data_IF_262898604794
#
_entry.id   IF_262898604794
#
_cell.length_a   1.000
_cell.length_b   1.000
_cell.length_c   1.000
_cell.angle_alpha   90.00
_cell.angle_beta   90.00
_cell.angle_gamma   90.00
#
_symmetry.space_group_name_H-M   'P 1'
#
loop_
_entity.id
_entity.type
_entity.pdbx_description
1 polymer ?
#
# COMPACT_ATOMS: atom_id res chain seq x y z
N UNK A 1 14.74 -13.45 -46.76
CA UNK A 1 15.27 -14.04 -44.92
C UNK A 1 14.93 -13.00 -44.14
N UNK A 2 13.28 -13.29 -43.80
CA UNK A 2 12.73 -12.40 -42.40
C UNK A 2 14.36 -12.44 -41.22
N UNK A 3 14.47 -11.31 -41.45
CA UNK A 3 15.26 -10.99 -40.09
C UNK A 3 14.37 -11.14 -38.76
N UNK A 4 14.43 -12.33 -38.11
CA UNK A 4 13.89 -12.64 -36.83
C UNK A 4 14.48 -11.37 -35.64
N UNK A 5 13.26 -10.75 -35.24
CA UNK A 5 13.37 -9.31 -34.59
C UNK A 5 14.01 -10.16 -32.88
N UNK A 6 15.00 -9.74 -32.82
CA UNK A 6 15.85 -10.07 -31.48
C UNK A 6 14.83 -9.21 -30.20
N UNK A 7 14.15 -10.00 -29.84
CA UNK A 7 13.81 -10.06 -28.35
C UNK A 7 14.25 -9.43 -27.58
N UNK A 8 14.15 -7.87 -27.20
CA UNK A 8 15.04 -7.05 -25.99
C UNK A 8 14.34 -7.78 -25.10
N UNK A 9 15.45 -7.94 -24.05
CA UNK A 9 15.31 -8.28 -22.87
C UNK A 9 14.60 -7.14 -21.92
N UNK A 10 14.78 -6.15 -21.85
CA UNK A 10 14.50 -5.18 -21.13
C UNK A 10 13.60 -3.85 -21.89
N UNK A 11 12.92 -3.43 -21.66
CA UNK A 11 11.73 -2.53 -22.49
C UNK A 11 12.50 -1.13 -22.93
N UNK A 12 13.50 -0.98 -22.28
CA UNK A 12 14.52 0.28 -22.47
C UNK A 12 15.82 0.02 -22.97
N UNK A 13 16.90 0.38 -23.84
CA UNK A 13 18.24 0.06 -23.54
C UNK A 13 18.82 1.25 -22.55
N UNK A 14 19.73 0.60 -21.72
CA UNK A 14 20.82 1.44 -21.04
C UNK A 14 22.09 0.86 -20.89
N UNK A 15 22.99 1.62 -20.40
CA UNK A 15 24.51 1.32 -20.28
C UNK A 15 24.50 0.92 -18.46
N UNK A 16 25.08 0.29 -18.48
CA UNK A 16 25.05 -0.07 -16.82
C UNK A 16 26.21 0.66 -16.35
N UNK A 17 27.15 1.40 -17.02
CA UNK A 17 28.24 1.76 -16.27
C UNK A 17 28.06 3.58 -16.83
N UNK A 18 27.16 3.90 -17.09
CA UNK A 18 26.86 5.36 -17.62
C UNK A 18 25.69 5.55 -16.43
N UNK A 19 24.87 4.89 -17.09
CA UNK A 19 23.33 4.95 -15.73
C UNK A 19 23.44 4.77 -14.25
N UNK A 20 23.35 6.30 -13.42
CA UNK A 20 22.97 6.46 -12.11
C UNK A 20 22.55 4.85 -11.57
N UNK A 21 23.15 4.58 -10.53
CA UNK A 21 23.12 3.74 -9.53
C UNK A 21 22.21 4.14 -8.28
N UNK A 22 21.34 3.21 -7.81
CA UNK A 22 20.74 3.33 -6.42
C UNK A 22 20.81 2.15 -5.58
N UNK A 23 21.55 2.21 -4.35
CA UNK A 23 21.18 1.11 -4.36
C UNK A 23 20.46 1.20 -2.22
N UNK A 24 19.63 0.20 -2.29
CA UNK A 24 19.23 -0.24 -1.17
C UNK A 24 19.06 -1.85 -0.98
N UNK A 25 18.38 -2.01 0.34
CA UNK A 25 18.03 -3.35 0.51
C UNK A 25 16.40 -4.09 0.16
N UNK A 26 15.91 -3.01 0.16
CA UNK A 26 14.03 -3.34 0.13
C UNK A 26 14.01 -2.28 -1.22
N UNK A 27 13.33 -2.79 -2.49
CA UNK A 27 12.86 -1.47 -3.15
C UNK A 27 10.78 -1.95 -3.26
N UNK A 28 10.36 -0.74 -2.59
CA UNK A 28 9.48 -0.31 -2.84
C UNK A 28 8.50 0.42 -4.05
N UNK A 29 7.98 -0.31 -4.63
CA UNK A 29 7.19 0.34 -6.56
C UNK A 29 5.88 0.71 -5.85
N UNK A 30 5.45 1.93 -5.34
CA UNK A 30 4.08 2.52 -5.18
C UNK A 30 4.24 3.18 -3.56
N UNK A 31 3.22 4.32 -3.74
CA UNK A 31 3.13 5.15 -2.38
C UNK A 31 1.42 5.01 -2.03
N UNK A 32 1.07 3.69 -2.07
CA UNK A 32 -0.21 3.77 -1.39
C UNK A 32 0.10 2.99 0.23
N UNK A 33 -1.44 2.55 0.66
CA UNK A 33 -1.17 2.30 1.67
C UNK A 33 -0.50 0.84 2.04
N UNK A 34 -0.52 -0.16 0.63
CA UNK A 34 0.28 -1.55 1.04
C UNK A 34 1.85 -1.15 0.65
N UNK A 35 1.83 0.02 -0.12
CA UNK A 35 3.43 0.12 -0.62
C UNK A 35 3.81 0.82 1.09
N UNK A 36 3.46 1.86 1.69
CA UNK A 36 3.88 2.41 2.64
C UNK A 36 3.91 1.14 3.94
N UNK A 37 3.06 0.60 4.27
CA UNK A 37 2.79 -0.17 5.14
C UNK A 37 4.15 -1.63 4.99
N UNK A 38 4.35 -2.42 4.10
CA UNK A 38 5.42 -3.02 3.44
C UNK A 38 6.54 -1.74 3.81
N UNK A 39 7.24 -0.89 3.65
CA UNK A 39 8.21 -0.18 3.53
C UNK A 39 8.47 0.39 5.10
N UNK A 40 7.80 0.03 6.03
CA UNK A 40 7.53 0.55 7.59
C UNK A 40 7.91 -0.91 7.95
N UNK A 41 7.15 -2.30 7.56
CA UNK A 41 8.13 -3.17 7.92
C UNK A 41 9.39 -3.63 7.83
N UNK A 42 9.58 -3.47 6.72
CA UNK A 42 11.22 -3.91 5.61
C UNK A 42 12.14 -2.88 6.05
N UNK A 43 11.75 -1.49 6.96
CA UNK A 43 12.97 -0.46 7.48
C UNK A 43 13.41 -1.16 8.47
N UNK A 44 12.93 -1.91 9.58
CA UNK A 44 12.97 -2.75 10.66
C UNK A 44 14.29 -3.92 10.54
N UNK A 45 14.75 -4.13 9.12
CA UNK A 45 16.07 -5.17 8.64
C UNK A 45 16.64 -4.38 7.78
N UNK A 46 16.51 -3.02 7.47
CA UNK A 46 17.28 -2.57 6.44
C UNK A 46 16.94 -1.42 6.04
N UNK A 47 17.80 -0.35 4.47
CA UNK A 47 17.22 0.58 4.01
C UNK A 47 16.24 0.36 2.84
N UNK A 48 15.10 1.32 2.59
CA UNK A 48 14.53 0.89 1.37
C UNK A 48 14.42 1.76 1.16
N UNK A 49 14.12 1.73 -0.20
CA UNK A 49 13.55 2.86 -1.18
C UNK A 49 12.03 2.92 -1.79
N UNK A 50 11.51 3.41 -1.80
CA UNK A 50 10.59 4.25 -1.92
C UNK A 50 9.89 4.61 -3.50
N UNK A 51 9.68 4.14 -4.33
CA UNK A 51 9.43 4.47 -5.46
C UNK A 51 8.13 5.10 -6.09
N UNK A 52 7.63 6.25 -6.43
CA UNK A 52 6.43 6.51 -6.87
C UNK A 52 6.31 7.53 -8.25
N UNK A 53 5.47 7.04 -8.54
CA UNK A 53 5.22 7.77 -9.89
C UNK A 53 4.93 9.49 -10.08
N UNK A 54 3.78 9.30 -9.28
CA UNK A 54 3.82 10.78 -9.09
C UNK A 54 3.97 11.60 -7.55
N UNK A 55 3.89 12.59 -7.26
CA UNK A 55 3.87 13.18 -5.72
C UNK A 55 3.37 11.62 -4.57
N UNK A 56 4.21 11.84 -3.63
CA UNK A 56 3.79 10.77 -2.81
C UNK A 56 2.33 10.66 -2.13
N UNK A 57 1.29 12.17 -1.83
CA UNK A 57 0.39 12.26 -1.62
C UNK A 57 -0.54 11.76 -3.33
N UNK A 58 0.02 11.33 -3.97
CA UNK A 58 -1.05 11.00 -5.41
C UNK A 58 -1.11 9.54 -5.72
N UNK A 59 -2.15 9.49 -5.10
CA UNK A 59 -2.32 7.82 -5.25
C UNK A 59 -3.98 7.30 -4.85
N UNK A 60 -4.18 6.04 -4.98
CA UNK A 60 -6.27 5.58 -5.05
C UNK A 60 -5.98 5.50 -3.34
N UNK A 61 -5.24 6.00 -2.34
CA UNK A 61 -5.61 5.35 -1.10
C UNK A 61 -6.27 6.92 -0.73
N UNK A 62 -5.46 8.32 -0.92
CA UNK A 62 -5.95 9.70 -1.07
C UNK A 62 -7.15 9.72 -0.67
N UNK A 63 -7.51 8.93 -2.47
CA UNK A 63 -8.74 9.45 -3.22
C UNK A 63 -9.97 8.42 -2.45
N UNK A 64 -9.55 6.98 -1.40
CA UNK A 64 -10.40 6.27 -1.12
C UNK A 64 -11.64 7.42 -0.35
N UNK A 65 -12.96 7.36 -0.61
CA UNK A 65 -14.01 7.70 0.00
C UNK A 65 -14.57 6.58 1.03
N UNK A 66 -15.56 6.78 1.66
CA UNK A 66 -16.46 6.00 2.31
C UNK A 66 -15.40 5.47 3.78
N UNK A 67 -15.81 4.35 4.49
CA UNK A 67 -14.59 4.11 6.06
C UNK A 67 -14.45 2.75 5.78
N UNK A 68 -13.89 2.00 6.72
CA UNK A 68 -13.41 0.72 7.03
C UNK A 68 -14.54 -0.25 8.08
N UNK A 69 -14.40 -1.37 7.40
CA UNK A 69 -14.90 -2.15 7.85
C UNK A 69 -14.43 -2.83 8.50
N UNK A 70 -14.44 -2.90 9.96
CA UNK A 70 -13.50 -3.09 11.01
C UNK A 70 -14.23 -3.82 12.42
N UNK A 71 -13.92 -5.22 12.91
CA UNK A 71 -14.90 -5.64 14.45
C UNK A 71 -13.92 -4.90 15.46
N UNK A 72 -14.53 -3.79 15.60
CA UNK A 72 -13.65 -3.34 17.37
C UNK A 72 -14.87 -3.13 17.86
N UNK A 73 -16.13 -3.21 17.76
CA UNK A 73 -17.06 -3.39 18.83
C UNK A 73 -17.44 -4.61 19.92
N UNK A 74 -17.46 -4.56 21.32
CA UNK A 74 -17.59 -5.52 21.61
C UNK A 74 -18.88 -6.47 21.09
N UNK A 75 -20.32 -5.65 20.20
CA UNK A 75 -20.99 -5.94 19.93
C UNK A 75 -21.53 -6.96 18.86
N UNK A 76 -20.23 -7.17 17.83
CA UNK A 76 -19.47 -7.50 17.19
C UNK A 76 -18.38 -8.81 17.01
N UNK A 77 -18.36 -9.78 16.15
CA UNK A 77 -17.19 -10.57 16.17
C UNK A 77 -17.09 -10.43 15.17
N UNK A 78 -15.32 -11.37 14.94
CA UNK A 78 -14.23 -11.46 13.20
C UNK A 78 -15.94 -12.89 12.67
N UNK A 79 -16.33 -13.82 13.23
CA UNK A 79 -16.71 -14.57 12.36
C UNK A 79 -18.38 -14.11 11.75
N UNK A 80 -19.19 -13.00 12.48
CA UNK A 80 -19.78 -12.62 11.80
C UNK A 80 -19.88 -11.24 10.69
N UNK A 81 -18.30 -10.97 10.33
CA UNK A 81 -17.77 -10.20 9.48
C UNK A 81 -17.16 -10.92 8.58
N UNK A 82 -16.51 -11.79 8.80
CA UNK A 82 -17.10 -13.17 7.48
C UNK A 82 -17.97 -13.38 7.00
N UNK A 83 -18.85 -13.48 7.68
CA UNK A 83 -20.04 -13.93 6.92
C UNK A 83 -20.70 -13.25 6.18
N UNK A 84 -20.71 -12.33 6.51
CA UNK A 84 -21.35 -11.17 5.44
C UNK A 84 -20.71 -10.67 4.86
N UNK A 85 -19.37 -11.00 4.64
CA UNK A 85 -18.89 -10.79 3.41
C UNK A 85 -18.48 -11.65 2.43
N UNK A 86 -18.88 -12.74 2.87
CA UNK A 86 -18.71 -14.16 1.95
C UNK A 86 -20.35 -14.04 1.66
N UNK A 87 -21.69 -13.83 2.38
CA UNK A 87 -22.64 -13.63 1.95
C UNK A 87 -22.32 -13.15 1.00
N UNK A 88 -22.44 -11.04 0.86
CA UNK A 88 -22.33 -10.53 -0.26
C UNK A 88 -21.66 -10.42 -1.34
N UNK A 89 -20.51 -11.49 -1.58
CA UNK A 89 -19.96 -12.23 -2.06
C UNK A 89 -20.26 -13.00 -3.06
N UNK A 90 -21.64 -13.43 -2.79
CA UNK A 90 -22.20 -14.18 -3.51
C UNK A 90 -21.61 -15.71 -4.36
N UNK A 91 -20.28 -16.21 -3.52
CA UNK A 91 -19.63 -17.45 -3.89
C UNK A 91 -18.64 -16.71 -5.02
N UNK A 92 -18.30 -15.66 -5.26
CA UNK A 92 -17.14 -15.06 -5.85
C UNK A 92 -15.79 -14.86 -5.06
N UNK A 93 -15.87 -14.49 -3.48
CA UNK A 93 -14.65 -14.42 -2.67
C UNK A 93 -13.90 -15.68 -2.07
N UNK A 94 -12.95 -15.67 -2.11
CA UNK A 94 -11.69 -17.07 -1.81
C UNK A 94 -12.25 -16.61 -0.14
N UNK A 95 -12.59 -17.94 0.14
CA UNK A 95 -12.96 -18.26 2.15
C UNK A 95 -11.69 -17.53 2.26
N UNK A 96 -10.80 -18.36 2.50
CA UNK A 96 -9.24 -18.24 3.14
C UNK A 96 -8.64 -16.75 3.38
N UNK A 97 -8.63 -15.80 2.39
CA UNK A 97 -8.60 -14.26 1.67
C UNK A 97 -9.52 -13.61 2.81
N UNK A 98 -10.67 -14.01 2.56
CA UNK A 98 -11.59 -13.17 3.42
C UNK A 98 -11.43 -13.76 5.14
N UNK A 99 -11.10 -14.47 5.47
CA UNK A 99 -10.91 -14.87 6.71
C UNK A 99 -9.38 -14.70 7.51
N UNK A 100 -8.11 -14.44 6.29
CA UNK A 100 -7.10 -13.81 6.90
C UNK A 100 -7.28 -12.15 7.19
N UNK A 101 -8.25 -11.34 6.02
CA UNK A 101 -8.50 -9.88 5.97
C UNK A 101 -9.37 -9.24 7.10
N UNK A 102 -10.53 -10.14 7.48
CA UNK A 102 -11.30 -9.67 8.18
C UNK A 102 -10.56 -10.10 9.76
N UNK A 103 -9.84 -11.22 9.71
CA UNK A 103 -9.26 -11.16 11.19
C UNK A 103 -8.28 -10.42 11.77
N UNK A 104 -7.43 -9.74 11.02
CA UNK A 104 -5.99 -9.11 10.79
C UNK A 104 -6.62 -7.92 11.31
N UNK A 105 -7.68 -7.45 10.54
CA UNK A 105 -8.86 -5.97 10.61
C UNK A 105 -8.90 -5.02 11.79
N UNK A 106 -8.99 -5.51 12.87
CA UNK A 106 -8.90 -5.01 14.38
C UNK A 106 -7.54 -4.80 14.36
N UNK A 107 -6.24 -5.69 14.31
CA UNK A 107 -4.51 -5.40 14.68
C UNK A 107 -4.11 -3.90 13.95
N UNK A 108 -4.52 -4.45 12.47
CA UNK A 108 -4.12 -3.25 11.34
C UNK A 108 -4.35 -1.88 11.52
N UNK A 109 -5.98 -1.86 12.06
CA UNK A 109 -6.60 -0.76 12.30
C UNK A 109 -6.05 0.15 13.46
N UNK A 110 -5.83 -0.76 14.63
CA UNK A 110 -4.72 -0.12 15.90
C UNK A 110 -3.74 0.06 15.36
N UNK A 111 -3.14 -0.32 14.80
CA UNK A 111 -1.73 0.00 14.11
C UNK A 111 -1.74 1.08 13.60
N UNK A 112 -2.70 1.87 12.97
CA UNK A 112 -2.88 2.58 12.59
C UNK A 112 -3.39 4.19 13.33
N UNK A 113 -4.12 3.60 14.18
CA UNK A 113 -4.58 4.50 15.35
C UNK A 113 -3.63 4.90 16.56
N UNK A 114 -2.57 4.01 16.64
CA UNK A 114 -1.34 4.09 17.59
C UNK A 114 -0.40 5.09 16.69
N UNK A 115 0.01 4.96 15.29
CA UNK A 115 0.42 5.82 14.35
C UNK A 115 -0.02 7.25 14.38
N UNK A 116 -0.99 7.21 15.07
CA UNK A 116 -1.91 8.83 15.13
C UNK A 116 -2.80 9.20 14.35
N UNK A 117 -3.46 8.06 13.75
CA UNK A 117 -4.73 8.44 12.76
C UNK A 117 -5.83 8.62 13.49
N UNK A 118 -6.28 9.85 13.31
CA UNK A 118 -7.49 10.01 13.97
C UNK A 118 -8.55 9.90 13.16
N UNK A 119 -9.66 8.70 13.65
CA UNK A 119 -10.97 8.41 13.15
C UNK A 119 -12.27 9.22 13.84
N UNK A 120 -13.79 9.24 13.32
CA UNK A 120 -14.42 10.00 14.10
C UNK A 120 -14.83 9.54 15.52
N UNK A 121 -15.22 10.03 16.56
CA UNK A 121 -15.36 9.87 17.62
C UNK A 121 -15.94 11.17 18.69
N UNK A 122 -17.46 10.37 19.15
CA UNK A 122 -18.37 10.89 19.94
C UNK A 122 -18.16 10.10 21.45
N UNK A 123 -18.23 11.76 22.17
CA UNK A 123 -17.36 11.48 23.63
C UNK A 123 -16.34 10.20 24.03
N UNK A 124 -15.51 10.63 22.93
CA UNK A 124 -14.05 9.86 23.20
C UNK A 124 -14.16 8.16 23.04
N UNK A 125 -15.43 8.15 22.15
CA UNK A 125 -15.69 6.86 21.52
C UNK A 125 -15.79 6.52 20.18
N UNK A 126 -15.26 5.21 19.72
CA UNK A 126 -14.77 5.67 18.12
C UNK A 126 -16.81 5.51 17.63
N UNK A 127 -17.19 5.80 16.47
CA UNK A 127 -18.09 6.37 15.99
C UNK A 127 -18.40 5.49 14.58
N UNK A 128 -19.29 3.72 15.10
CA UNK A 128 -19.67 3.53 13.93
C UNK A 128 -20.84 3.69 13.52
N UNK A 129 -20.54 3.31 11.79
CA UNK A 129 -21.98 3.41 10.64
C UNK A 129 -22.09 1.68 10.42
N UNK A 130 -22.84 2.04 9.84
CA UNK A 130 -23.57 0.31 9.19
C UNK A 130 -24.28 0.63 8.05
N UNK A 131 -23.53 -0.15 6.94
CA UNK A 131 -23.86 0.50 5.53
C UNK A 131 -24.15 -1.50 4.85
N UNK A 132 -24.42 -1.53 3.21
CA UNK A 132 -24.87 -2.86 3.10
C UNK A 132 -24.45 -3.70 2.83
N UNK A 133 -25.12 -4.46 3.06
CA UNK A 133 -24.44 -5.80 3.11
C UNK A 133 -23.79 -6.70 4.67
N UNK A 134 -23.74 -5.34 5.83
CA UNK A 134 -23.31 -5.65 7.26
C UNK A 134 -24.48 -5.70 7.91
N UNK A 135 -24.77 -6.72 8.52
CA UNK A 135 -25.87 -6.86 9.84
C UNK A 135 -25.22 -6.16 11.27
N UNK A 136 -24.22 -5.83 11.48
CA UNK A 136 -23.67 -5.08 12.51
C UNK A 136 -22.82 -3.25 12.04
N UNK A 137 -23.48 -2.80 12.38
CA UNK A 137 -22.62 -1.42 12.57
C UNK A 137 -20.98 -1.65 12.87
N UNK A 138 -19.92 -1.66 11.99
CA UNK A 138 -18.57 -1.95 11.71
C UNK A 138 -17.81 -0.83 11.18
N UNK A 139 -18.45 0.02 10.68
CA UNK A 139 -17.80 0.72 9.99
C UNK A 139 -17.17 2.19 10.50
N UNK A 140 -15.83 2.36 10.22
CA UNK A 140 -15.61 3.35 11.09
C UNK A 140 -15.31 4.24 10.10
N UNK A 141 -15.27 5.51 10.16
CA UNK A 141 -14.81 6.99 8.96
C UNK A 141 -13.59 8.12 9.65
N UNK A 142 -13.09 8.28 8.87
CA UNK A 142 -12.50 9.80 9.54
C UNK A 142 -12.38 11.18 8.63
N UNK A 143 -13.50 11.97 9.17
CA UNK A 143 -13.35 13.43 8.72
C UNK A 143 -14.79 13.21 7.70
N UNK A 144 -15.79 12.05 8.28
CA UNK A 144 -16.70 11.89 6.98
C UNK A 144 -16.17 11.04 5.84
N UNK A 145 -16.02 11.47 5.06
CA UNK A 145 -15.57 10.76 3.51
C UNK A 145 -13.91 10.70 3.21
N UNK A 146 -13.25 11.13 3.92
CA UNK A 146 -11.90 11.78 4.37
C UNK A 146 -10.85 10.22 4.32
N UNK A 147 -11.22 9.13 4.91
CA UNK A 147 -10.93 8.22 5.65
C UNK A 147 -9.47 7.84 4.76
N UNK A 148 -9.74 7.92 3.55
CA UNK A 148 -8.35 7.60 2.93
C UNK A 148 -7.25 8.32 2.85
N UNK A 149 -7.56 9.60 2.93
CA UNK A 149 -6.61 10.82 3.21
C UNK A 149 -6.21 10.81 4.99
N UNK A 150 -6.93 10.21 5.59
CA UNK A 150 -5.97 10.67 6.78
C UNK A 150 -5.21 9.33 7.03
N UNK A 151 -5.53 7.91 6.69
CA UNK A 151 -4.56 7.09 6.45
C UNK A 151 -3.54 7.27 5.72
N UNK A 152 -3.49 7.85 4.48
CA UNK A 152 -2.24 8.34 3.90
C UNK A 152 -1.10 9.10 4.71
N UNK A 153 -2.14 10.29 4.95
CA UNK A 153 -1.34 11.12 5.48
C UNK A 153 -0.67 10.83 7.11
N UNK A 154 -1.17 9.96 7.87
CA UNK A 154 -0.52 9.42 8.50
C UNK A 154 0.63 8.27 8.23
N UNK A 155 0.34 7.66 7.34
CA UNK A 155 1.04 6.39 7.15
C UNK A 155 2.75 7.27 5.97
N UNK A 156 2.65 8.88 5.49
CA UNK A 156 3.21 9.51 4.78
C UNK A 156 4.14 10.28 6.34
N UNK A 157 3.43 10.29 7.49
CA UNK A 157 4.28 10.89 8.60
C UNK A 157 5.37 9.73 8.98
N UNK A 158 4.61 8.59 9.19
CA UNK A 158 5.72 7.56 9.62
C UNK A 158 6.52 7.35 8.70
N UNK A 159 6.61 7.12 7.58
CA UNK A 159 7.76 6.66 6.41
C UNK A 159 8.75 8.11 6.57
N UNK A 160 8.27 9.34 6.12
CA UNK A 160 9.13 10.43 6.60
C UNK A 160 9.94 10.66 7.64
N UNK A 161 9.62 10.04 9.23
CA UNK A 161 10.40 10.17 10.53
C UNK A 161 10.88 9.18 10.49
N UNK A 162 11.05 7.85 9.38
CA UNK A 162 12.00 6.79 9.38
C UNK A 162 13.05 6.75 8.41
N UNK A 163 14.25 7.08 9.24
CA UNK A 163 16.03 7.04 8.77
C UNK A 163 16.23 6.37 7.93
N UNK A 164 15.50 4.91 8.25
CA UNK A 164 15.93 4.07 7.00
C UNK A 164 15.08 3.72 5.64
N UNK A 165 13.84 4.74 5.73
CA UNK A 165 13.15 4.95 4.68
C UNK A 165 13.25 6.26 3.54
N UNK A 166 13.87 5.98 2.39
CA UNK A 166 14.34 7.18 1.49
C UNK A 166 12.88 6.89 0.36
N UNK A 167 12.77 8.06 -0.07
CA UNK A 167 11.42 8.12 -1.12
C UNK A 167 11.76 9.07 -2.41
N UNK A 168 11.72 8.78 -3.67
CA UNK A 168 11.54 9.34 -4.71
C UNK A 168 10.38 9.42 -5.52
N UNK A 169 9.77 10.15 -5.32
CA UNK A 169 8.40 10.73 -6.09
C UNK A 169 9.06 10.84 -7.84
N UNK A 170 7.90 11.23 -8.53
CA UNK A 170 8.06 11.41 -10.23
C UNK A 170 9.15 10.37 -10.48
N UNK A 171 9.19 9.01 -10.11
CA UNK A 171 10.20 8.17 -10.56
C UNK A 171 9.36 6.82 -11.05
N UNK A 172 9.25 6.56 -12.09
CA UNK A 172 8.94 5.67 -12.74
C UNK A 172 9.47 4.26 -13.07
N UNK A 173 8.38 3.30 -12.46
CA UNK A 173 9.87 1.97 -12.86
C UNK A 173 9.02 1.29 -14.25
N UNK A 174 10.41 1.43 -15.18
CA UNK A 174 10.38 0.83 -16.60
C UNK A 174 10.16 -0.09 -16.49
N UNK A 175 10.74 -1.30 -16.07
CA UNK A 175 10.99 -2.64 -15.77
C UNK A 175 12.08 -3.20 -14.82
N UNK A 176 12.08 -4.83 -14.52
CA UNK A 176 12.46 -5.08 -13.35
C UNK A 176 13.88 -5.95 -13.36
N UNK A 177 15.09 -5.88 -13.43
CA UNK A 177 16.15 -6.29 -13.57
C UNK A 177 16.07 -7.94 -13.17
N UNK A 178 16.09 -8.89 -13.67
CA UNK A 178 15.60 -10.06 -13.51
C UNK A 178 17.35 -11.29 -14.35
N UNK A 179 17.37 -12.07 -12.95
CA UNK A 179 18.52 -13.25 -13.67
C UNK A 179 18.06 -14.34 -12.83
N UNK A 180 18.07 -15.16 -14.27
CA UNK A 180 17.86 -16.88 -13.59
C UNK A 180 16.58 -17.00 -12.30
N UNK A 181 15.51 -16.08 -12.97
CA UNK A 181 14.13 -16.02 -12.00
C UNK A 181 14.52 -15.64 -10.96
N UNK A 182 15.45 -14.33 -10.33
CA UNK A 182 15.71 -13.59 -9.16
C UNK A 182 15.19 -12.05 -9.83
N UNK A 183 14.99 -11.62 -9.14
CA UNK A 183 14.56 -9.81 -9.12
C UNK A 183 16.03 -9.29 -8.31
N UNK A 184 16.70 -8.88 -9.21
CA UNK A 184 18.02 -8.00 -8.85
C UNK A 184 17.42 -6.72 -8.18
N UNK A 185 16.95 -6.13 -9.25
CA UNK A 185 16.38 -4.27 -9.13
C UNK A 185 15.58 -4.01 -10.17
N UNK A 186 15.24 -2.71 -10.32
CA UNK A 186 14.44 -2.06 -11.15
C UNK A 186 15.64 -1.10 -12.38
N UNK A 187 14.91 -1.35 -13.48
CA UNK A 187 15.15 -0.02 -14.11
C UNK A 187 14.21 1.05 -14.28
N UNK A 188 14.46 2.31 -13.72
CA UNK A 188 13.51 3.19 -13.23
C UNK A 188 13.99 4.62 -14.16
N UNK A 189 12.75 5.29 -14.37
CA UNK A 189 13.27 6.88 -15.07
C UNK A 189 12.64 8.13 -14.10
N UNK A 190 13.31 8.74 -13.73
CA UNK A 190 13.19 9.67 -12.74
C UNK A 190 12.79 11.19 -13.68
N UNK A 191 11.60 12.26 -13.24
CA UNK A 191 11.56 13.14 -14.16
C UNK A 191 12.59 14.31 -14.12
N UNK A 192 13.90 14.14 -13.30
CA UNK A 192 14.74 15.40 -12.88
C UNK A 192 15.81 14.28 -13.52
N UNK A 193 16.42 13.03 -13.16
CA UNK A 193 17.46 12.58 -13.19
C UNK A 193 17.56 11.71 -14.04
N UNK A 194 16.85 11.71 -14.91
CA UNK A 194 16.79 10.50 -16.12
C UNK A 194 16.71 9.16 -15.66
N UNK A 195 17.41 8.52 -16.29
CA UNK A 195 17.17 6.56 -16.07
C UNK A 195 18.16 6.52 -15.01
N UNK A 196 17.41 5.86 -14.20
CA UNK A 196 18.50 4.83 -13.02
C UNK A 196 18.15 3.41 -12.73
N UNK A 197 19.37 2.95 -12.68
CA UNK A 197 19.40 1.28 -11.73
C UNK A 197 19.19 1.08 -10.41
N UNK A 198 18.29 0.52 -9.79
CA UNK A 198 17.84 0.45 -8.28
C UNK A 198 18.09 -0.88 -8.22
#
# INVERSE_FOLDING_TARGET
>A
MKKQAESKRYLVSFDSHTTAHVFTDVLVIGSGVAGFSAAIQAAKHGSVLIVTKEKIDENNTTYAQGGIAVVLSDKDTVAKHIKDTLDAGQGLSDTATVKAVVSEGPMRVNELIEWGASFDKENNHLVFTQEGGHHFPRIIHAQGDSTGKEIEQTLIRVVKENKNIKIFDHTFVIDLITKDGTCNGAVAWHAKKGNMLI
#
